data_IF_893875468892
#
_entry.id   IF_893875468892
#
_cell.length_a   1.000
_cell.length_b   1.000
_cell.length_c   1.000
_cell.angle_alpha   90.00
_cell.angle_beta   90.00
_cell.angle_gamma   90.00
#
_symmetry.space_group_name_H-M   'P 1'
#
loop_
_entity.id
_entity.type
_entity.pdbx_description
1 polymer ?
#
# COMPACT_ATOMS: atom_id res chain seq x y z
N UNK A 1 -17.36 14.26 0.28
CA UNK A 1 -17.35 12.96 -0.06
C UNK A 1 -15.78 12.72 -0.81
N UNK A 2 -14.83 12.62 0.57
CA UNK A 2 -12.98 11.95 0.23
C UNK A 2 -12.98 10.99 -0.89
N UNK A 3 -12.99 11.45 -2.11
CA UNK A 3 -12.95 10.44 -3.48
C UNK A 3 -11.36 9.55 -3.35
N UNK A 4 -10.92 9.45 -2.01
CA UNK A 4 -9.97 8.50 -1.53
C UNK A 4 -9.95 6.63 -3.03
N UNK A 5 -9.45 7.03 -3.67
CA UNK A 5 -10.00 5.98 -4.53
C UNK A 5 -9.03 4.88 -4.29
N UNK A 6 -9.51 4.10 -3.67
CA UNK A 6 -8.63 2.78 -3.05
C UNK A 6 -8.45 1.72 -4.39
N UNK A 7 -9.14 1.58 -5.03
CA UNK A 7 -8.32 1.03 -6.55
C UNK A 7 -7.20 1.62 -6.94
N UNK A 8 -7.29 2.84 -7.22
CA UNK A 8 -6.23 3.63 -7.73
C UNK A 8 -4.83 3.20 -6.59
N UNK A 9 -5.11 3.64 -5.57
CA UNK A 9 -3.98 3.77 -4.50
C UNK A 9 -3.42 2.02 -4.08
N UNK A 10 -4.34 1.53 -4.53
CA UNK A 10 -3.77 -0.37 -4.63
C UNK A 10 -3.09 -0.79 -5.27
N UNK A 11 -3.31 -0.20 -6.90
CA UNK A 11 -2.71 -0.20 -8.08
C UNK A 11 -1.62 0.34 -8.03
N UNK A 12 -1.04 1.51 -7.54
CA UNK A 12 0.21 2.51 -7.48
C UNK A 12 1.25 1.58 -6.34
N UNK A 13 0.34 0.91 -5.21
CA UNK A 13 1.27 0.48 -4.26
C UNK A 13 1.83 -0.86 -4.75
N UNK A 14 0.51 -1.69 -5.98
CA UNK A 14 0.92 -3.03 -6.32
C UNK A 14 2.42 -3.07 -7.63
N UNK A 15 2.06 -1.64 -8.12
CA UNK A 15 3.26 -1.34 -8.90
C UNK A 15 4.19 -0.58 -8.36
N UNK A 16 4.12 -0.02 -7.44
CA UNK A 16 5.62 0.45 -6.93
C UNK A 16 6.69 -0.77 -6.17
N UNK A 17 5.54 -1.99 -5.24
CA UNK A 17 6.41 -3.14 -5.01
C UNK A 17 7.23 -3.77 -6.02
N UNK A 18 6.27 -3.85 -7.02
CA UNK A 18 7.38 -4.82 -8.52
C UNK A 18 7.92 -4.23 -8.69
N UNK A 19 8.18 -2.88 -8.64
CA UNK A 19 9.70 -1.87 -9.19
C UNK A 19 10.41 -1.78 -8.30
N UNK A 20 10.30 -2.70 -7.31
CA UNK A 20 11.18 -2.53 -6.08
C UNK A 20 11.50 -1.61 -5.15
N UNK A 21 10.09 -0.60 -5.56
CA UNK A 21 10.27 0.60 -4.20
C UNK A 21 9.55 0.46 -3.08
N UNK A 22 9.61 -0.35 -2.42
CA UNK A 22 9.73 -0.79 -1.32
C UNK A 22 9.52 0.06 -0.01
N UNK A 23 10.58 1.13 -0.52
CA UNK A 23 10.55 2.37 0.59
C UNK A 23 9.65 3.09 0.35
N UNK A 24 9.03 3.29 -0.92
CA UNK A 24 8.38 4.14 -1.08
C UNK A 24 6.53 3.69 -0.61
N UNK A 25 5.94 2.10 -0.78
CA UNK A 25 5.31 1.86 -0.53
C UNK A 25 5.22 2.19 0.68
N UNK A 26 6.26 2.03 1.82
CA UNK A 26 6.52 1.74 3.22
C UNK A 26 6.08 3.39 3.86
N UNK A 27 6.26 4.62 3.11
CA UNK A 27 6.65 5.78 3.39
C UNK A 27 4.59 6.26 2.56
N UNK A 28 4.25 5.62 1.30
CA UNK A 28 2.94 6.48 1.56
C UNK A 28 2.19 5.44 2.41
N UNK A 29 2.30 4.29 2.19
CA UNK A 29 1.80 3.52 4.02
C UNK A 29 1.38 3.83 5.20
N UNK A 30 2.78 4.43 5.76
CA UNK A 30 2.71 5.34 6.94
C UNK A 30 2.16 6.24 6.98
N UNK A 31 1.81 7.53 5.97
CA UNK A 31 1.44 8.42 5.53
C UNK A 31 -0.60 8.13 5.36
N UNK A 32 -1.14 7.00 5.21
CA UNK A 32 -2.21 6.53 5.20
C UNK A 32 -3.20 6.86 6.82
N UNK A 33 -4.25 7.30 6.41
CA UNK A 33 -4.79 6.75 7.89
C UNK A 33 -4.96 5.60 8.03
N UNK A 34 -5.70 4.58 9.30
CA UNK A 34 -5.95 3.71 9.28
C UNK A 34 -7.31 2.54 8.87
N UNK A 35 -8.42 3.42 8.37
CA UNK A 35 -9.08 3.51 8.07
C UNK A 35 -9.00 3.13 5.98
N UNK A 36 -7.97 3.78 5.69
CA UNK A 36 -7.51 3.78 3.99
C UNK A 36 -6.94 2.46 4.50
N UNK A 37 -5.96 2.31 5.23
CA UNK A 37 -4.82 1.34 5.33
C UNK A 37 -6.04 -0.55 5.44
N UNK A 38 -6.75 0.21 6.48
CA UNK A 38 -8.15 -1.29 6.56
C UNK A 38 -8.74 -1.83 5.30
N UNK A 39 -9.19 -0.85 4.26
CA UNK A 39 -9.45 -0.41 2.70
C UNK A 39 -8.59 -1.34 1.97
N UNK A 40 -7.52 -0.76 1.99
CA UNK A 40 -6.49 -1.35 1.00
C UNK A 40 -5.91 -2.72 1.21
N UNK A 41 -5.52 -3.18 2.65
CA UNK A 41 -5.22 -4.49 2.86
C UNK A 41 -5.95 -5.76 2.31
N UNK A 42 -7.00 -5.97 1.63
CA UNK A 42 -7.82 -6.67 0.93
C UNK A 42 -7.29 -6.27 -0.86
N UNK A 43 -6.98 -4.69 -1.27
CA UNK A 43 -6.91 -4.81 -2.54
C UNK A 43 -5.37 -4.52 -3.02
N UNK A 44 -4.33 -4.97 -1.94
CA UNK A 44 -2.36 -5.39 -2.04
C UNK A 44 -2.59 -6.74 -2.64
N UNK A 45 -2.02 -6.45 -3.69
CA UNK A 45 -1.03 -8.03 -3.82
C UNK A 45 -0.30 -8.11 -3.29
N UNK A 46 0.09 -9.72 -3.26
CA UNK A 46 0.96 -10.41 -2.20
C UNK A 46 2.29 -10.13 -2.15
N UNK A 47 2.66 -9.65 -3.01
CA UNK A 47 4.11 -8.74 -3.38
C UNK A 47 4.17 -7.46 -2.72
N UNK A 48 3.35 -6.36 -2.69
CA UNK A 48 2.94 -5.63 -1.48
C UNK A 48 2.97 -5.97 -0.21
N UNK A 49 1.81 -6.93 0.43
CA UNK A 49 1.88 -6.97 1.30
C UNK A 49 3.17 -7.56 2.12
N UNK A 50 3.93 -8.55 0.97
CA UNK A 50 5.57 -8.83 1.50
C UNK A 50 6.47 -7.53 1.76
N UNK A 51 6.34 -6.91 1.14
CA UNK A 51 6.98 -4.84 0.57
C UNK A 51 6.42 -4.40 2.02
N UNK A 52 5.40 -4.21 2.69
CA UNK A 52 4.78 -4.20 4.16
C UNK A 52 5.52 -5.01 5.31
N UNK A 53 5.17 -5.99 5.22
CA UNK A 53 5.67 -6.89 6.22
C UNK A 53 6.84 -7.04 6.24
N UNK A 54 8.06 -6.45 5.54
CA UNK A 54 9.21 -6.39 5.61
C UNK A 54 9.89 -4.84 6.33
N UNK A 55 8.79 -4.78 7.37
CA UNK A 55 8.98 -3.50 8.42
C UNK A 55 8.79 -4.48 9.71
N UNK A 56 8.43 -4.92 9.92
CA UNK A 56 7.92 -5.60 11.39
C UNK A 56 9.05 -6.35 12.22
N UNK A 57 10.01 -6.28 11.29
CA UNK A 57 11.34 -6.67 11.89
C UNK A 57 12.07 -5.17 12.66
#
# INVERSE_FOLDING_TARGET
MDNTNYEKLAGVFNRASQEGKSAFCKMLWSNQPEVVQAQLKPLLSAVTIAALSQLEE
#
